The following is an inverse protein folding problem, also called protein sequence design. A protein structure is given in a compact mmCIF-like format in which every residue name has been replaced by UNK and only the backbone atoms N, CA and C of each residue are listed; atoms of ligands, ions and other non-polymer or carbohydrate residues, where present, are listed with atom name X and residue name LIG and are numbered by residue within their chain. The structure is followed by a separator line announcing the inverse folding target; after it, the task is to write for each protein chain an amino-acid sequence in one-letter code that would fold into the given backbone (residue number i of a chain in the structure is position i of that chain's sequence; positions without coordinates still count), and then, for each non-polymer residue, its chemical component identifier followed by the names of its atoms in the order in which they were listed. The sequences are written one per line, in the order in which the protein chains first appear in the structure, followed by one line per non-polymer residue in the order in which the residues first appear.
data_IF_218920800247
#
_entry.id   IF_218920800247
#
_cell.length_a   1.000
_cell.length_b   1.000
_cell.length_c   1.000
_cell.angle_alpha   90.00
_cell.angle_beta   90.00
_cell.angle_gamma   90.00
#
_symmetry.space_group_name_H-M   'P 1'
#
loop_
_entity.id
_entity.type
_entity.pdbx_description
1 polymer ?
#
# COMPACT_ATOMS: atom_id res chain seq x y z
N UNK A 1 2.91 5.45 16.22
CA UNK A 1 1.97 4.28 15.31
C UNK A 1 0.34 4.21 15.91
N UNK A 2 -0.61 4.35 15.65
CA UNK A 2 -1.96 4.17 15.83
C UNK A 2 -2.16 2.90 15.84
N UNK A 3 -2.66 2.62 17.13
CA UNK A 3 -3.81 0.84 16.83
C UNK A 3 -4.10 0.18 15.55
N UNK A 4 -5.10 1.30 15.01
CA UNK A 4 -5.52 0.13 13.65
C UNK A 4 -4.87 0.58 12.41
N UNK A 5 -3.66 0.65 12.48
CA UNK A 5 -2.48 1.02 10.96
C UNK A 5 -1.59 0.48 11.66
N UNK A 6 -1.42 -0.50 12.72
CA UNK A 6 -0.54 -1.56 13.52
C UNK A 6 -1.38 -3.02 12.88
N UNK A 7 -2.67 -2.94 13.33
CA UNK A 7 -3.87 -4.01 13.02
C UNK A 7 -3.47 -4.50 11.39
N UNK A 8 -3.77 -3.30 10.89
CA UNK A 8 -3.96 -3.20 9.17
C UNK A 8 -2.49 -3.84 8.70
N UNK A 9 -1.85 -3.34 8.98
CA UNK A 9 -0.26 -3.16 8.49
C UNK A 9 0.07 -4.75 8.61
N UNK A 10 0.35 -5.18 9.73
CA UNK A 10 0.47 -6.77 10.25
C UNK A 10 -0.95 -7.79 9.09
N UNK A 11 -1.57 -7.85 9.16
CA UNK A 11 -2.81 -8.31 8.09
C UNK A 11 -1.69 -8.26 6.45
N UNK A 12 -1.89 -6.99 6.44
CA UNK A 12 -1.51 -6.92 4.87
C UNK A 12 -0.07 -7.62 3.97
N UNK A 13 0.90 -7.21 5.69
CA UNK A 13 2.15 -8.12 5.38
C UNK A 13 1.67 -9.85 5.70
N UNK A 14 0.62 -10.41 6.14
CA UNK A 14 0.38 -11.67 6.17
C UNK A 14 -0.09 -12.30 4.64
N UNK A 15 -0.85 -11.78 4.31
CA UNK A 15 -1.89 -11.52 3.30
C UNK A 15 -0.51 -11.45 1.90
N UNK A 16 0.13 -9.96 1.69
CA UNK A 16 0.32 -9.96 0.85
C UNK A 16 2.13 -10.20 0.58
N UNK A 17 2.79 -10.75 1.70
CA UNK A 17 4.19 -10.87 2.25
C UNK A 17 4.91 -9.77 1.93
N UNK A 18 4.32 -8.68 2.55
CA UNK A 18 5.18 -7.55 2.33
C UNK A 18 6.00 -7.22 3.36
N UNK A 19 7.52 -6.38 3.27
CA UNK A 19 7.98 -6.23 4.23
C UNK A 19 7.31 -5.28 5.21
N UNK A 20 8.18 -5.05 6.34
CA UNK A 20 7.27 -4.14 7.52
C UNK A 20 7.03 -2.80 7.55
N UNK A 21 7.76 -2.36 6.43
CA UNK A 21 7.73 -0.53 6.26
C UNK A 21 7.12 -0.19 5.22
N UNK A 22 6.69 -1.30 3.96
CA UNK A 22 5.59 -1.73 2.89
C UNK A 22 4.65 -1.63 3.33
N UNK A 23 4.14 -2.84 4.19
CA UNK A 23 3.06 -2.51 5.45
C UNK A 23 2.28 -1.83 5.80
N UNK A 24 3.23 -0.92 6.64
CA UNK A 24 2.68 -0.10 7.20
C UNK A 24 2.15 1.73 6.23
N UNK A 25 3.32 1.33 4.98
CA UNK A 25 2.84 2.34 4.29
C UNK A 25 1.33 2.14 3.92
N UNK A 26 1.29 1.18 3.00
CA UNK A 26 -0.15 0.53 2.66
C UNK A 26 -1.32 0.56 3.39
N UNK A 27 -1.27 -0.15 4.92
CA UNK A 27 -2.16 0.48 5.82
C UNK A 27 -2.24 1.53 6.14
N UNK A 28 -1.81 2.92 6.13
CA UNK A 28 -1.66 3.89 6.31
C UNK A 28 -2.47 4.61 5.17
N UNK A 29 -2.24 4.94 4.34
CA UNK A 29 -3.37 4.50 2.93
C UNK A 29 -4.99 4.22 3.04
N UNK A 30 -5.00 2.99 3.29
CA UNK A 30 -5.94 2.39 3.78
C UNK A 30 -7.01 3.01 4.54
N UNK A 31 -6.62 3.23 5.81
CA UNK A 31 -7.24 3.56 6.83
C UNK A 31 -7.40 4.95 6.58
N UNK A 32 -6.52 5.61 6.10
CA UNK A 32 -7.01 6.91 5.98
C UNK A 32 -7.26 7.84 4.61
N UNK A 33 -8.49 6.57 4.27
CA UNK A 33 -9.67 6.47 3.44
C UNK A 33 -8.96 6.57 1.93
N UNK A 34 -7.78 6.66 1.71
CA UNK A 34 -7.27 6.64 -0.04
C UNK A 34 -7.94 5.42 -0.54
N UNK A 35 -8.22 5.57 -2.03
CA UNK A 35 -8.93 4.80 -2.54
C UNK A 35 -7.40 4.44 -3.75
N UNK A 36 -6.48 4.54 -3.08
CA UNK A 36 -5.25 4.16 -4.04
C UNK A 36 -4.25 4.61 -3.94
N UNK A 37 -2.82 4.33 -4.44
CA UNK A 37 -1.53 4.65 -4.04
C UNK A 37 -0.79 4.80 -5.46
N UNK A 38 0.76 5.96 -5.08
CA UNK A 38 1.00 6.21 -6.57
C UNK A 38 2.53 5.58 -5.88
N UNK A 39 3.20 5.32 -6.93
CA UNK A 39 4.56 4.54 -6.25
C UNK A 39 5.74 4.38 -7.44
N UNK A 40 6.88 4.53 -6.96
CA UNK A 40 7.55 3.66 -8.17
C UNK A 40 8.36 2.58 -7.98
N UNK A 41 7.66 1.69 -6.45
CA UNK A 41 8.34 0.22 -6.25
C UNK A 41 7.01 -0.57 -6.59
N UNK A 42 7.62 -1.52 -7.84
CA UNK A 42 6.62 -2.64 -8.59
C UNK A 42 6.04 -3.43 -6.97
N UNK A 43 6.43 -3.28 -5.94
CA UNK A 43 6.21 -4.56 -5.01
C UNK A 43 4.55 -4.25 -4.50
N UNK A 44 4.40 -2.88 -4.49
CA UNK A 44 3.00 -2.79 -4.18
C UNK A 44 1.88 -3.12 -5.48
N UNK A 45 2.28 -4.11 -6.39
CA UNK A 45 1.38 -4.16 -7.10
C UNK A 45 1.01 -5.15 -6.90
N UNK A 46 1.18 -5.88 -5.49
CA UNK A 46 0.59 -7.05 -5.06
C UNK A 46 -0.60 -6.80 -4.33
N UNK A 47 -0.94 -5.36 -3.91
CA UNK A 47 -1.95 -4.89 -3.09
C UNK A 47 -3.01 -4.60 -3.99
N UNK A 48 -3.25 -4.42 -5.49
CA UNK A 48 -4.10 -3.99 -6.27
C UNK A 48 -5.39 -5.33 -5.74
N UNK A 49 -6.29 -4.43 -5.41
CA UNK A 49 -7.60 -5.25 -4.86
C UNK A 49 -8.78 -4.76 -5.86
N UNK A 50 -10.45 -5.04 -5.69
CA UNK A 50 -11.69 -4.34 -5.80
C UNK A 50 -11.61 -2.93 -5.69
N UNK A 51 -11.12 -2.55 -4.48
CA UNK A 51 -11.49 -0.96 -3.82
C UNK A 51 -10.41 -0.23 -3.93
N UNK A 52 -9.04 -0.92 -4.07
CA UNK A 52 -7.71 -0.24 -3.31
C UNK A 52 -6.58 -0.33 -5.21
N UNK A 53 -6.67 0.64 -5.78
CA UNK A 53 -5.37 1.03 -6.89
C UNK A 53 -4.17 1.13 -6.48
N UNK A 54 -3.36 0.84 -7.44
CA UNK A 54 -1.76 0.97 -7.50
C UNK A 54 -0.95 1.20 -8.77
N UNK A 55 -0.66 2.76 -8.74
CA UNK A 55 -0.16 2.93 -9.85
C UNK A 55 1.31 3.34 -9.92
N UNK A 56 2.10 3.05 -10.76
CA UNK A 56 3.16 3.33 -11.28
C UNK A 56 3.52 4.26 -11.70
N UNK A 57 4.22 5.83 -10.54
CA UNK A 57 4.30 6.83 -11.51
C UNK A 57 5.34 6.88 -12.26
N UNK A 58 5.07 6.60 -13.85
CA UNK A 58 6.37 7.15 -14.88
C UNK A 58 6.15 8.44 -14.71
N UNK A 59 7.67 8.84 -14.67
CA UNK A 59 7.89 10.63 -14.72
C UNK A 59 7.67 10.78 -16.42
N UNK A 60 7.25 11.72 -16.78
CA UNK A 60 6.75 12.23 -17.72
C UNK A 60 7.81 13.04 -18.53
N UNK A 61 8.24 12.37 -19.34
CA UNK A 61 9.54 12.25 -20.13
C UNK A 61 9.15 13.48 -21.65
N UNK A 62 10.02 14.36 -21.96
CA UNK A 62 10.08 14.81 -23.36
C UNK A 62 10.17 13.65 -24.32
#
# INVERSE_FOLDING_TARGET
MTTPISIAAARLRALHGLRTPDAIHAATAVEGGATGMITNDKHFLKLVESDFDVWLFKKGGP
#
